data_IF_760261121897
#
_entry.id   IF_760261121897
#
_cell.length_a   1.000
_cell.length_b   1.000
_cell.length_c   1.000
_cell.angle_alpha   90.00
_cell.angle_beta   90.00
_cell.angle_gamma   90.00
#
_symmetry.space_group_name_H-M   'P 1'
#
loop_
_entity.id
_entity.type
_entity.pdbx_description
1 polymer ?
#
# COMPACT_ATOMS: atom_id res chain seq x y z
N UNK A 1 -77.23 46.58 4.31
CA UNK A 1 -77.68 45.73 5.07
C UNK A 1 -76.68 44.67 4.63
N UNK A 2 -75.22 44.70 5.78
CA UNK A 2 -75.11 43.75 6.92
C UNK A 2 -74.93 42.62 6.85
N UNK A 3 -73.57 41.78 6.58
CA UNK A 3 -73.19 41.53 8.12
C UNK A 3 -71.75 40.37 7.43
N UNK A 4 -70.60 41.14 8.58
CA UNK A 4 -68.97 40.20 8.90
C UNK A 4 -69.68 38.56 9.00
N UNK A 5 -68.68 38.28 8.87
CA UNK A 5 -68.10 36.57 10.06
C UNK A 5 -66.66 36.43 9.09
N UNK A 6 -65.15 36.44 10.43
CA UNK A 6 -64.63 36.41 10.96
C UNK A 6 -64.53 34.96 10.72
N UNK A 7 -62.87 34.86 10.88
CA UNK A 7 -61.70 33.66 11.02
C UNK A 7 -61.74 32.31 10.30
N UNK A 8 -60.49 31.67 9.96
CA UNK A 8 -59.30 31.53 11.15
C UNK A 8 -58.13 31.34 10.57
N UNK A 9 -57.18 31.53 11.05
CA UNK A 9 -55.34 31.05 10.16
C UNK A 9 -55.31 29.87 10.51
N UNK A 10 -54.55 29.26 8.95
CA UNK A 10 -54.30 28.28 9.30
C UNK A 10 -52.71 28.39 8.66
N UNK A 11 -51.91 28.08 9.61
CA UNK A 11 -49.71 28.42 9.41
C UNK A 11 -49.58 27.07 8.86
N UNK A 12 -49.38 26.72 7.96
CA UNK A 12 -48.41 25.83 7.20
C UNK A 12 -46.61 25.94 7.10
N UNK A 13 -46.21 25.85 7.69
CA UNK A 13 -44.84 26.01 7.34
C UNK A 13 -44.34 24.95 6.92
N UNK A 14 -43.40 25.12 5.27
CA UNK A 14 -43.19 24.70 4.46
C UNK A 14 -41.62 24.50 4.70
N UNK A 15 -41.30 23.94 5.48
CA UNK A 15 -39.75 23.75 5.50
C UNK A 15 -38.97 23.19 3.88
N UNK A 16 -38.56 24.75 4.17
CA UNK A 16 -37.03 24.68 2.58
C UNK A 16 -36.15 23.58 3.57
N UNK A 17 -35.60 22.57 2.81
CA UNK A 17 -34.18 22.07 3.25
C UNK A 17 -33.28 22.42 2.39
N UNK A 18 -32.45 23.61 2.95
CA UNK A 18 -31.68 24.40 1.80
C UNK A 18 -30.00 23.22 2.04
N UNK A 19 -30.20 22.48 0.60
CA UNK A 19 -28.77 21.58 0.20
C UNK A 19 -27.85 22.77 0.23
N UNK A 20 -27.17 23.05 0.91
CA UNK A 20 -25.77 23.65 1.32
C UNK A 20 -25.06 23.30 -0.04
N UNK A 21 -24.98 23.19 -1.17
CA UNK A 21 -23.69 23.48 -1.65
C UNK A 21 -22.43 23.79 -1.28
N UNK A 22 -22.01 23.30 -0.85
CA UNK A 22 -20.22 24.28 -0.35
C UNK A 22 -19.29 24.47 -1.70
N UNK A 23 -19.35 25.50 -2.16
CA UNK A 23 -18.27 25.88 -3.16
C UNK A 23 -16.77 25.73 -2.41
N UNK A 24 -15.94 24.64 -2.72
CA UNK A 24 -14.68 24.65 -2.39
C UNK A 24 -14.16 25.76 -2.93
N UNK A 25 -13.20 26.88 -2.23
CA UNK A 25 -12.93 28.08 -2.49
C UNK A 25 -10.92 27.52 -2.74
N UNK A 26 -10.53 27.59 -4.09
CA UNK A 26 -8.91 27.64 -3.89
C UNK A 26 -8.48 29.09 -3.15
N UNK A 27 -7.53 27.86 -2.68
CA UNK A 27 -6.47 28.49 -1.84
C UNK A 27 -6.83 28.07 0.29
N UNK A 28 -6.78 26.75 0.00
CA UNK A 28 -6.17 26.40 1.45
C UNK A 28 -5.00 26.89 1.94
N UNK A 29 -4.45 27.04 2.92
CA UNK A 29 -2.98 27.80 3.30
C UNK A 29 -2.21 26.32 3.42
N UNK A 30 -1.08 26.05 3.21
CA UNK A 30 -0.28 25.09 3.73
C UNK A 30 -0.32 24.33 5.36
N UNK A 31 -0.84 23.20 4.89
CA UNK A 31 -1.14 22.99 6.59
C UNK A 31 0.33 22.30 7.21
N UNK A 32 0.71 23.09 8.39
CA UNK A 32 1.74 22.82 8.64
C UNK A 32 1.57 21.24 8.98
N UNK A 33 2.96 20.46 8.57
CA UNK A 33 3.23 19.17 9.10
C UNK A 33 3.03 18.36 7.89
N UNK A 34 3.04 18.80 6.38
CA UNK A 34 3.32 18.11 5.70
C UNK A 34 4.50 18.22 5.12
N UNK A 35 5.19 16.76 4.51
CA UNK A 35 6.49 16.54 3.92
C UNK A 35 7.08 17.44 3.30
N UNK A 36 6.16 18.48 2.24
CA UNK A 36 6.31 19.28 0.97
C UNK A 36 7.72 20.09 1.38
N UNK A 37 8.26 20.12 2.67
CA UNK A 37 9.07 21.69 2.20
C UNK A 37 10.65 21.48 2.59
N UNK A 38 10.99 19.96 2.74
CA UNK A 38 12.71 19.93 3.39
C UNK A 38 13.24 19.01 2.54
N UNK A 39 12.46 18.13 1.79
CA UNK A 39 13.39 17.21 1.41
C UNK A 39 14.06 17.30 -0.16
N UNK A 40 15.00 16.42 -0.06
CA UNK A 40 15.64 16.57 -1.45
C UNK A 40 16.14 15.46 -2.43
N UNK A 41 16.67 14.97 -3.31
CA UNK A 41 17.40 13.75 -3.73
C UNK A 41 18.45 13.63 -3.60
N UNK A 42 18.65 12.57 -3.04
CA UNK A 42 20.52 12.24 -3.53
C UNK A 42 21.03 11.79 -5.34
N UNK A 43 22.09 11.29 -5.34
CA UNK A 43 22.54 10.97 -6.67
C UNK A 43 21.70 9.74 -6.34
N UNK A 44 21.38 9.22 -7.42
CA UNK A 44 21.02 7.76 -7.92
C UNK A 44 21.57 7.25 -7.79
N UNK A 45 21.17 5.71 -7.29
CA UNK A 45 22.08 4.45 -7.61
C UNK A 45 21.50 3.83 -8.27
N UNK A 46 22.36 3.02 -9.37
CA UNK A 46 21.46 2.16 -10.35
C UNK A 46 22.37 0.80 -10.50
N UNK A 47 21.71 -0.62 -10.98
CA UNK A 47 21.82 -1.27 -11.11
C UNK A 47 21.36 -2.28 -11.96
N UNK A 48 21.66 -2.85 -13.01
CA UNK A 48 20.48 -3.11 -14.37
C UNK A 48 20.01 -1.62 -14.57
N UNK A 49 18.51 -2.35 -14.33
CA UNK A 49 17.35 -1.05 -15.15
C UNK A 49 16.56 -0.40 -14.02
N UNK A 50 17.10 -0.64 -13.02
CA UNK A 50 16.53 0.05 -11.46
C UNK A 50 17.67 1.00 -10.99
N UNK A 51 16.86 1.88 -11.03
CA UNK A 51 17.47 3.29 -10.30
C UNK A 51 17.01 3.25 -9.18
N UNK A 52 17.90 3.73 -8.46
CA UNK A 52 16.39 4.41 -6.92
C UNK A 52 17.25 5.72 -6.79
N UNK A 53 16.63 6.68 -6.61
CA UNK A 53 16.68 8.24 -5.85
C UNK A 53 16.78 8.23 -4.66
N UNK A 54 17.36 8.54 -3.43
CA UNK A 54 17.50 8.41 -1.95
C UNK A 54 16.93 9.63 -2.11
N UNK A 55 15.45 9.66 -1.16
CA UNK A 55 14.70 11.26 -0.68
C UNK A 55 15.43 11.12 0.70
N UNK A 56 16.34 12.09 0.79
CA UNK A 56 16.48 12.77 2.42
C UNK A 56 15.46 14.19 3.13
N UNK A 57 15.61 13.93 4.31
CA UNK A 57 14.76 15.50 4.92
C UNK A 57 15.74 15.74 6.10
N UNK A 58 16.09 16.93 6.70
CA UNK A 58 16.49 17.37 7.44
C UNK A 58 15.90 17.72 9.16
N UNK A 59 14.40 17.50 8.44
CA UNK A 59 13.30 17.36 9.20
C UNK A 59 12.61 16.16 9.20
N UNK A 60 12.33 15.87 10.47
CA UNK A 60 11.67 14.60 10.66
C UNK A 60 10.93 14.43 12.08
N UNK A 61 9.52 13.77 12.11
CA UNK A 61 8.76 13.47 13.05
C UNK A 61 8.79 12.32 13.75
N UNK A 62 9.02 12.59 15.44
CA UNK A 62 8.63 11.33 15.91
C UNK A 62 7.62 9.84 15.82
N UNK A 63 7.97 9.09 14.87
CA UNK A 63 7.02 8.27 14.99
C UNK A 63 7.34 6.94 15.62
N UNK A 64 8.16 6.79 16.94
CA UNK A 64 7.98 6.27 17.74
C UNK A 64 6.85 5.76 18.26
N UNK A 65 5.52 6.10 18.35
CA UNK A 65 4.49 6.01 19.21
C UNK A 65 4.04 4.81 18.11
N UNK A 66 4.68 4.87 16.89
CA UNK A 66 3.64 3.83 15.54
C UNK A 66 4.21 2.75 15.87
N UNK A 67 3.39 1.30 15.62
CA UNK A 67 3.57 -0.02 15.58
C UNK A 67 3.76 0.30 13.58
N UNK A 68 4.29 -1.30 13.74
CA UNK A 68 4.36 -1.99 12.23
C UNK A 68 3.54 -2.83 12.33
N UNK A 69 3.23 -3.75 10.92
CA UNK A 69 2.59 -5.02 11.30
C UNK A 69 3.35 -6.14 11.61
N UNK A 70 4.57 -6.20 10.99
CA UNK A 70 5.50 -7.25 11.26
C UNK A 70 6.17 -7.38 13.11
N UNK A 71 6.14 -5.94 13.31
CA UNK A 71 6.57 -5.90 14.89
C UNK A 71 5.35 -6.10 15.73
N UNK A 72 4.60 -5.94 15.41
CA UNK A 72 2.87 -6.37 15.97
C UNK A 72 2.58 -8.00 16.31
N UNK A 73 2.76 -8.68 14.70
CA UNK A 73 2.68 -9.72 14.69
C UNK A 73 3.87 -10.50 15.04
N UNK A 74 4.64 -10.39 15.47
CA UNK A 74 6.00 -10.85 15.85
C UNK A 74 5.91 -10.82 17.38
N UNK A 75 5.43 -9.89 18.09
CA UNK A 75 5.14 -9.83 19.27
C UNK A 75 3.87 -10.00 20.05
N UNK A 76 3.01 -10.30 19.18
CA UNK A 76 2.07 -10.79 19.74
C UNK A 76 0.53 -9.65 19.56
N UNK A 77 1.05 -8.51 19.54
CA UNK A 77 0.57 -7.33 20.10
C UNK A 77 -0.53 -6.88 18.74
N UNK A 78 -0.61 -7.56 17.67
CA UNK A 78 -1.58 -7.44 16.90
C UNK A 78 -1.72 -9.32 16.57
N UNK A 79 -3.50 -9.58 16.45
CA UNK A 79 -3.74 -10.50 15.72
C UNK A 79 -4.57 -10.19 14.37
N UNK A 80 -4.29 -11.35 13.49
CA UNK A 80 -4.91 -11.07 12.54
C UNK A 80 -5.35 -12.73 11.70
N UNK A 81 -6.94 -12.84 12.10
CA UNK A 81 -7.80 -13.73 11.53
C UNK A 81 -8.42 -13.75 10.37
N UNK A 82 -8.67 -15.22 9.49
CA UNK A 82 -10.39 -15.53 8.87
C UNK A 82 -11.36 -14.83 9.44
N UNK A 83 -12.29 -14.20 8.84
CA UNK A 83 -13.40 -13.92 9.34
C UNK A 83 -14.51 -14.68 9.72
N UNK A 84 -14.89 -15.13 10.74
CA UNK A 84 -15.75 -15.99 11.44
C UNK A 84 -14.83 -17.24 11.69
N UNK A 85 -13.82 -17.22 12.67
CA UNK A 85 -13.30 -17.91 13.30
C UNK A 85 -13.50 -18.01 14.32
N UNK A 86 -13.85 -16.79 14.89
CA UNK A 86 -14.32 -16.56 16.04
C UNK A 86 -15.55 -17.02 16.25
N UNK A 87 -16.49 -17.32 15.42
CA UNK A 87 -17.50 -18.00 15.97
C UNK A 87 -17.60 -19.79 15.94
N UNK A 88 -16.36 -20.20 15.25
CA UNK A 88 -16.05 -21.19 15.60
C UNK A 88 -15.61 -21.40 17.55
N UNK A 89 -15.03 -20.71 17.97
CA UNK A 89 -14.22 -20.89 18.97
C UNK A 89 -15.55 -20.54 20.11
N UNK A 90 -16.24 -20.30 19.82
CA UNK A 90 -17.37 -20.02 20.93
C UNK A 90 -18.46 -20.86 20.68
N UNK A 91 -18.90 -21.59 19.52
CA UNK A 91 -19.45 -22.69 19.69
C UNK A 91 -19.27 -24.00 20.11
N UNK A 92 -17.99 -24.02 20.85
CA UNK A 92 -17.41 -25.38 21.41
C UNK A 92 -18.74 -25.96 22.96
N UNK A 93 -19.61 -24.60 23.18
CA UNK A 93 -20.85 -25.07 23.85
C UNK A 93 -21.89 -25.29 23.16
N UNK A 94 -22.19 -27.14 23.58
CA UNK A 94 -23.36 -27.35 22.93
C UNK A 94 -24.97 -26.26 22.03
N UNK A 95 -24.62 -25.37 21.76
CA UNK A 95 -25.80 -24.57 20.88
C UNK A 95 -25.75 -25.01 19.78
N UNK A 96 -26.89 -25.72 19.06
CA UNK A 96 -26.65 -26.23 17.35
C UNK A 96 -26.52 -24.94 16.63
N UNK A 97 -25.97 -24.66 15.65
CA UNK A 97 -25.63 -23.85 15.12
C UNK A 97 -27.10 -23.39 14.36
N UNK A 98 -27.51 -22.19 14.17
CA UNK A 98 -29.07 -21.90 13.18
C UNK A 98 -28.37 -22.09 12.05
N UNK A 99 -28.92 -22.39 10.78
CA UNK A 99 -28.68 -22.34 9.32
C UNK A 99 -28.82 -21.18 8.79
N UNK A 100 -29.05 -20.12 9.37
CA UNK A 100 -29.80 -19.18 8.20
C UNK A 100 -28.67 -17.51 8.62
N UNK A 101 -27.62 -17.97 9.11
CA UNK A 101 -26.66 -17.13 9.66
C UNK A 101 -25.23 -16.94 8.80
N UNK A 102 -25.31 -18.33 8.23
CA UNK A 102 -23.92 -18.26 7.12
C UNK A 102 -23.71 -17.83 6.05
N UNK A 103 -23.55 -16.40 6.08
CA UNK A 103 -22.77 -15.73 5.18
C UNK A 103 -20.99 -16.46 5.10
N UNK A 104 -21.06 -17.26 4.35
CA UNK A 104 -19.46 -18.30 4.62
C UNK A 104 -18.51 -16.98 4.04
N UNK A 105 -17.16 -17.35 4.97
CA UNK A 105 -16.14 -16.38 5.03
C UNK A 105 -16.46 -15.93 3.62
N UNK A 106 -16.03 -14.19 3.89
CA UNK A 106 -15.41 -13.32 2.65
C UNK A 106 -14.36 -13.40 2.58
N UNK A 107 -13.94 -14.05 1.08
CA UNK A 107 -12.40 -14.47 0.83
C UNK A 107 -11.79 -12.99 1.14
N UNK A 108 -12.43 -11.91 0.78
CA UNK A 108 -11.73 -10.78 0.73
C UNK A 108 -11.27 -9.91 2.19
N UNK A 109 -11.96 -10.44 2.94
CA UNK A 109 -11.69 -9.99 4.27
C UNK A 109 -11.09 -11.03 5.73
N UNK A 110 -10.14 -10.06 5.81
CA UNK A 110 -9.95 -11.01 7.47
C UNK A 110 -10.12 -9.82 8.86
N UNK A 111 -9.93 -10.43 9.86
CA UNK A 111 -10.63 -9.41 10.92
C UNK A 111 -8.91 -9.53 12.04
N UNK A 112 -8.55 -7.86 12.06
CA UNK A 112 -7.69 -7.64 12.60
C UNK A 112 -8.04 -7.10 13.81
N UNK A 113 -6.99 -7.13 15.11
CA UNK A 113 -6.91 -6.47 16.02
C UNK A 113 -6.00 -6.29 16.89
N UNK A 114 -5.85 -4.76 16.96
CA UNK A 114 -4.64 -4.22 17.70
C UNK A 114 -4.51 -3.88 18.98
N UNK A 115 -4.54 -5.17 19.93
CA UNK A 115 -3.73 -5.04 21.01
C UNK A 115 -2.97 -4.27 22.12
N UNK A 116 -2.45 -3.30 20.99
CA UNK A 116 -1.16 -2.78 21.76
C UNK A 116 -1.50 -1.02 22.26
N UNK A 117 -0.68 -0.60 23.29
CA UNK A 117 -1.10 0.77 23.59
C UNK A 117 -0.82 1.40 21.96
N UNK A 118 -0.58 1.58 21.10
CA UNK A 118 0.25 1.82 19.43
C UNK A 118 -0.40 1.87 18.62
N UNK A 119 -0.86 3.09 18.21
CA UNK A 119 -1.15 2.93 16.85
C UNK A 119 -0.53 2.34 15.55
N UNK A 120 -1.46 1.10 15.26
CA UNK A 120 -0.80 0.33 13.75
C UNK A 120 -0.78 0.91 12.54
N UNK A 121 0.29 0.84 11.92
CA UNK A 121 0.60 1.41 10.23
C UNK A 121 0.29 0.43 9.38
N UNK A 122 -0.50 0.31 8.52
CA UNK A 122 -0.80 -1.24 7.60
C UNK A 122 -0.39 -0.19 6.25
N UNK A 123 0.70 -0.90 5.34
CA UNK A 123 0.81 -0.65 4.04
C UNK A 123 0.13 -1.34 2.86
N UNK A 124 -0.49 -0.82 2.58
CA UNK A 124 -0.89 -1.40 0.90
C UNK A 124 0.39 -2.34 0.23
N UNK A 125 0.10 -3.54 0.17
CA UNK A 125 0.79 -4.30 -0.28
C UNK A 125 1.57 -5.25 0.74
N UNK A 126 1.81 -4.91 1.72
CA UNK A 126 2.28 -6.04 2.84
C UNK A 126 1.62 -7.00 2.83
N UNK A 127 2.23 -8.08 2.84
CA UNK A 127 1.87 -9.63 2.78
C UNK A 127 1.75 -10.05 4.06
N UNK A 128 0.55 -10.53 4.63
CA UNK A 128 0.30 -11.82 5.28
C UNK A 128 0.27 -12.90 5.30
N UNK A 129 0.97 -13.91 5.96
CA UNK A 129 1.04 -15.09 5.41
C UNK A 129 0.12 -15.88 6.58
N UNK A 130 0.13 -17.33 5.91
CA UNK A 130 -0.92 -18.27 6.91
C UNK A 130 -2.23 -18.54 6.79
N UNK A 131 -3.07 -18.34 7.43
CA UNK A 131 -4.83 -18.58 7.18
C UNK A 131 -4.88 -19.83 5.97
N UNK A 132 -6.11 -19.46 5.59
CA UNK A 132 -6.47 -20.37 4.42
C UNK A 132 -5.62 -20.22 3.07
N UNK A 133 -4.96 -18.82 3.16
CA UNK A 133 -4.78 -18.48 1.79
C UNK A 133 -3.87 -17.27 1.90
N UNK A 134 -2.30 -16.90 1.91
CA UNK A 134 -1.74 -15.34 1.88
C UNK A 134 -2.40 -14.68 1.26
N UNK A 135 -2.33 -13.19 2.11
CA UNK A 135 -3.16 -12.06 1.71
C UNK A 135 -2.05 -10.77 1.48
N UNK A 136 -2.63 -9.70 0.88
CA UNK A 136 -2.08 -8.45 0.80
C UNK A 136 -3.27 -7.32 1.26
N UNK A 137 -2.53 -6.54 2.12
CA UNK A 137 -3.32 -5.51 2.74
C UNK A 137 -3.42 -4.61 1.33
N UNK A 138 -5.16 -4.38 1.38
CA UNK A 138 -5.40 -3.22 0.09
C UNK A 138 -5.56 -2.22 -0.34
N UNK A 139 -4.89 -1.11 1.35
CA UNK A 139 -4.88 0.35 1.17
C UNK A 139 -4.15 0.77 2.70
N UNK A 140 -3.18 1.40 1.95
CA UNK A 140 -2.65 1.96 4.01
C UNK A 140 -3.73 2.56 4.77
N UNK A 141 -3.39 2.39 5.89
CA UNK A 141 -4.29 2.55 6.77
C UNK A 141 -3.40 2.51 8.40
N UNK A 142 -4.12 3.41 9.16
CA UNK A 142 -3.77 3.28 11.18
C UNK A 142 -5.15 2.48 11.22
N UNK A 143 -4.72 1.59 12.52
CA UNK A 143 -5.74 0.82 13.24
C UNK A 143 -5.31 1.74 14.82
N UNK A 144 -6.36 1.82 15.36
CA UNK A 144 -6.54 2.41 16.74
C UNK A 144 -5.84 1.68 17.72
N UNK A 145 -5.18 1.97 18.45
CA UNK A 145 -4.90 1.46 19.90
C UNK A 145 -6.26 0.88 20.45
N UNK A 146 -5.66 -0.90 21.16
CA UNK A 146 -7.19 -1.14 21.97
C UNK A 146 -8.17 -1.14 21.33
N UNK A 147 -8.11 -1.43 19.82
CA UNK A 147 -9.17 -1.34 19.14
C UNK A 147 -10.12 -2.59 19.34
N UNK A 148 -11.47 -2.74 18.84
CA UNK A 148 -12.20 -3.65 18.02
C UNK A 148 -11.77 -4.87 17.47
N UNK A 149 -12.29 -5.77 17.28
CA UNK A 149 -11.65 -6.24 16.11
C UNK A 149 -12.09 -5.73 14.50
N UNK A 150 -11.19 -5.52 14.26
CA UNK A 150 -11.64 -4.59 12.67
C UNK A 150 -11.49 -5.22 11.04
N UNK A 151 -12.34 -5.69 10.23
CA UNK A 151 -12.38 -5.93 9.08
C UNK A 151 -11.59 -5.13 8.48
N UNK A 152 -10.68 -6.20 7.54
CA UNK A 152 -9.26 -5.83 6.72
C UNK A 152 -9.79 -5.97 5.56
N UNK A 153 -9.84 -5.53 4.27
CA UNK A 153 -9.74 -5.83 3.11
C UNK A 153 -8.51 -5.71 2.48
N UNK A 154 -8.59 -7.40 2.13
CA UNK A 154 -7.16 -7.89 1.26
C UNK A 154 -7.59 -8.40 0.28
N UNK A 155 -6.21 -8.62 -0.35
CA UNK A 155 -6.33 -9.31 -2.06
C UNK A 155 -5.60 -10.79 -1.49
N UNK A 156 -6.18 -11.99 -2.17
CA UNK A 156 -5.57 -13.28 -2.27
C UNK A 156 -4.59 -13.53 -3.15
N UNK A 157 -3.27 -13.44 -2.39
CA UNK A 157 -1.87 -13.62 -3.58
C UNK A 157 -1.81 -15.22 -3.59
N UNK A 158 -2.51 -16.28 -3.21
CA UNK A 158 -2.39 -17.69 -3.62
C UNK A 158 -3.38 -18.12 -4.02
N UNK A 159 -3.29 -18.76 -5.24
CA UNK A 159 -4.58 -19.28 -5.92
C UNK A 159 -4.55 -20.76 -6.00
N UNK A 160 -5.54 -21.30 -5.66
CA UNK A 160 -5.69 -22.90 -5.50
C UNK A 160 -5.40 -23.35 -3.86
N UNK A 161 -5.16 -22.80 -2.97
CA UNK A 161 -4.54 -23.34 -1.91
C UNK A 161 -5.30 -23.36 -0.68
N UNK A 162 -5.72 -23.73 -0.01
CA UNK A 162 -7.22 -24.03 1.35
C UNK A 162 -6.85 -24.79 2.17
N UNK A 163 -6.08 -24.36 3.54
CA UNK A 163 -5.62 -25.12 4.32
C UNK A 163 -6.71 -24.69 5.31
N UNK A 164 -6.45 -25.57 6.34
CA UNK A 164 -7.32 -25.56 7.54
C UNK A 164 -7.01 -24.00 8.69
N UNK A 165 -5.74 -23.32 7.97
CA UNK A 165 -5.11 -22.59 8.73
C UNK A 165 -6.44 -21.21 9.18
N UNK A 166 -6.09 -20.25 10.22
CA UNK A 166 -7.13 -19.58 10.73
C UNK A 166 -6.50 -18.08 10.98
N UNK A 167 -5.63 -18.53 11.06
CA UNK A 167 -4.61 -17.17 12.10
C UNK A 167 -3.22 -16.98 11.03
N UNK A 168 -2.97 -15.30 10.73
CA UNK A 168 -1.73 -15.05 9.93
C UNK A 168 -0.36 -14.76 10.77
N UNK A 169 0.51 -14.92 11.19
CA UNK A 169 1.78 -14.71 11.91
C UNK A 169 3.33 -14.03 11.47
N UNK A 170 2.94 -13.63 10.31
CA UNK A 170 3.89 -12.85 9.31
C UNK A 170 3.83 -12.09 8.36
N UNK A 171 4.27 -10.87 8.42
CA UNK A 171 4.56 -10.06 7.30
C UNK A 171 5.17 -9.02 6.92
N UNK A 172 6.53 -10.66 6.90
CA UNK A 172 8.06 -9.82 6.45
C UNK A 172 8.20 -9.40 4.81
N UNK A 173 6.89 -9.66 3.87
CA UNK A 173 7.01 -8.90 2.89
C UNK A 173 6.06 -8.17 2.14
N UNK A 174 6.55 -7.04 1.34
CA UNK A 174 5.99 -6.13 0.37
C UNK A 174 5.79 -7.06 -0.98
N UNK A 175 4.68 -7.13 -1.91
CA UNK A 175 4.38 -7.51 -2.88
C UNK A 175 5.29 -6.38 -3.95
N UNK A 176 5.79 -6.63 -5.12
CA UNK A 176 6.36 -6.08 -6.38
C UNK A 176 5.10 -4.78 -6.54
N UNK A 177 5.88 -3.53 -6.81
CA UNK A 177 5.25 -2.49 -7.19
C UNK A 177 3.60 -3.00 -8.64
N UNK A 178 3.80 -3.65 -9.43
CA UNK A 178 2.63 -4.67 -10.62
C UNK A 178 1.73 -4.95 -9.45
N UNK A 179 1.74 -5.57 -8.53
CA UNK A 179 0.98 -5.99 -7.73
C UNK A 179 0.56 -5.55 -6.39
N UNK A 180 1.42 -4.27 -6.13
CA UNK A 180 0.77 -3.34 -5.37
C UNK A 180 -0.68 -1.63 -5.73
N UNK A 181 0.01 -1.61 -7.36
CA UNK A 181 -0.99 -0.83 -8.11
C UNK A 181 -1.95 -1.97 -7.84
N UNK A 182 -2.16 -2.76 -8.53
CA UNK A 182 -3.65 -3.39 -8.77
C UNK A 182 -4.13 -3.92 -7.41
N UNK A 183 -3.66 -3.99 -6.23
CA UNK A 183 -4.45 -3.86 -4.29
C UNK A 183 -4.76 -2.54 -4.11
N UNK A 184 -3.65 -1.72 -4.50
CA UNK A 184 -3.63 0.26 -3.61
C UNK A 184 -5.18 0.69 -4.98
N UNK A 185 -5.16 0.69 -6.03
CA UNK A 185 -5.15 1.69 -6.93
C UNK A 185 -6.71 0.78 -7.84
N UNK A 186 -6.68 -0.29 -8.09
CA UNK A 186 -7.04 -0.61 -9.01
C UNK A 186 -8.08 -1.76 -8.54
N UNK A 187 -7.96 -2.12 -7.24
CA UNK A 187 -8.70 -2.98 -6.32
C UNK A 187 -9.29 -4.13 -7.29
N UNK A 188 -9.05 -4.92 -7.84
CA UNK A 188 -9.49 -5.71 -8.57
C UNK A 188 -8.75 -7.34 -8.40
N UNK A 189 -9.75 -8.35 -7.54
CA UNK A 189 -8.59 -9.86 -7.62
C UNK A 189 -8.04 -10.33 -8.56
N UNK A 190 -8.39 -10.60 -9.62
CA UNK A 190 -8.28 -10.99 -11.02
C UNK A 190 -6.90 -10.19 -11.25
N UNK A 191 -7.23 -8.68 -11.69
CA UNK A 191 -5.76 -8.11 -11.81
C UNK A 191 -4.52 -8.32 -10.99
N UNK A 192 -4.92 -8.40 -9.41
CA UNK A 192 -3.70 -8.95 -8.35
C UNK A 192 -3.14 -10.44 -9.17
N UNK A 193 -3.97 -11.19 -9.45
CA UNK A 193 -3.94 -12.93 -9.81
C UNK A 193 -2.63 -12.63 -11.03
N UNK A 194 -3.41 -11.93 -11.95
CA UNK A 194 -2.91 -11.65 -12.94
C UNK A 194 -1.23 -11.26 -12.81
N UNK A 195 -1.03 -10.22 -12.12
CA UNK A 195 0.18 -9.67 -11.84
C UNK A 195 1.04 -10.07 -10.87
N UNK A 196 0.66 -11.06 -9.97
CA UNK A 196 1.78 -11.87 -8.74
C UNK A 196 2.20 -13.50 -10.38
N UNK A 197 1.33 -14.22 -11.48
CA UNK A 197 1.58 -14.94 -12.20
C UNK A 197 2.31 -14.25 -13.43
N UNK A 198 1.97 -13.21 -14.04
CA UNK A 198 2.12 -12.07 -15.12
C UNK A 198 3.81 -11.83 -15.01
N UNK A 199 4.22 -11.37 -13.46
CA UNK A 199 5.16 -10.97 -12.94
C UNK A 199 5.07 -9.64 -12.93
N UNK A 200 5.06 -8.69 -14.31
CA UNK A 200 4.94 -7.33 -14.14
C UNK A 200 3.91 -6.96 -15.30
N UNK A 201 3.22 -5.71 -15.09
CA UNK A 201 2.10 -5.24 -15.72
C UNK A 201 2.62 -5.01 -17.17
N UNK A 202 3.79 -3.93 -17.29
CA UNK A 202 4.51 -3.60 -18.28
C UNK A 202 4.60 -4.75 -19.57
N UNK A 203 5.30 -5.75 -19.22
CA UNK A 203 5.77 -7.14 -19.34
C UNK A 203 5.16 -7.76 -20.53
N UNK A 204 3.30 -7.29 -20.63
CA UNK A 204 2.52 -7.44 -21.50
C UNK A 204 2.25 -6.09 -22.66
N UNK A 205 3.03 -4.55 -22.18
CA UNK A 205 3.03 -3.53 -23.27
C UNK A 205 3.58 -4.34 -24.60
N UNK A 206 2.90 -3.66 -25.43
CA UNK A 206 3.48 -3.80 -27.12
C UNK A 206 4.79 -3.92 -27.03
N UNK A 207 5.90 -4.76 -27.48
CA UNK A 207 7.15 -4.51 -27.43
C UNK A 207 7.46 -3.68 -27.93
N UNK A 208 8.19 -2.74 -26.85
CA UNK A 208 9.37 -1.53 -27.25
C UNK A 208 10.71 -1.86 -28.08
N UNK A 209 10.63 -1.88 -29.80
CA UNK A 209 11.93 -2.19 -30.18
C UNK A 209 12.96 -2.12 -30.06
N UNK A 210 13.32 -1.36 -29.10
CA UNK A 210 14.42 -1.03 -28.46
C UNK A 210 14.50 -1.31 -26.87
N UNK A 211 13.78 -2.43 -25.87
CA UNK A 211 14.19 -2.49 -25.13
C UNK A 211 14.16 -4.39 -25.12
N UNK A 212 15.58 -4.62 -24.11
CA UNK A 212 15.59 -5.87 -24.05
C UNK A 212 15.14 -6.80 -23.15
N UNK A 213 15.11 -8.05 -23.70
CA UNK A 213 14.40 -8.82 -22.66
C UNK A 213 14.41 -8.72 -21.15
N UNK A 214 12.97 -8.91 -20.37
CA UNK A 214 13.48 -8.69 -18.73
C UNK A 214 14.44 -10.07 -18.23
N UNK A 215 15.04 -10.12 -17.37
CA UNK A 215 16.07 -10.66 -16.65
C UNK A 215 15.21 -11.91 -16.35
N UNK A 216 13.79 -12.21 -16.32
CA UNK A 216 13.27 -13.55 -15.40
C UNK A 216 11.89 -12.58 -16.57
N UNK A 217 11.95 -13.57 -17.30
CA UNK A 217 10.72 -13.72 -17.96
C UNK A 217 9.29 -14.21 -17.63
N UNK A 218 8.10 -13.50 -18.42
CA UNK A 218 7.16 -14.49 -18.00
C UNK A 218 6.37 -16.11 -18.24
N UNK A 219 7.09 -16.43 -18.84
CA UNK A 219 7.34 -18.08 -19.50
C UNK A 219 8.02 -18.68 -17.82
N UNK A 220 9.07 -18.20 -17.53
CA UNK A 220 10.29 -18.81 -16.77
C UNK A 220 9.30 -18.50 -14.86
N UNK A 221 8.59 -17.33 -15.00
CA UNK A 221 7.95 -17.23 -13.84
C UNK A 221 6.44 -18.26 -13.88
N UNK A 222 6.46 -18.41 -15.10
CA UNK A 222 5.15 -19.66 -15.22
C UNK A 222 5.59 -21.19 -15.39
N UNK A 223 6.54 -21.58 -15.77
CA UNK A 223 7.05 -22.96 -14.91
C UNK A 223 7.55 -23.14 -13.83
N UNK A 224 7.86 -21.79 -12.97
CA UNK A 224 8.09 -22.00 -11.31
C UNK A 224 7.03 -22.07 -10.90
N UNK A 225 6.03 -21.58 -11.28
CA UNK A 225 4.90 -21.57 -10.61
C UNK A 225 4.10 -23.32 -10.70
N UNK A 226 4.85 -24.13 -12.26
CA UNK A 226 4.41 -25.49 -12.36
C UNK A 226 5.46 -26.31 -11.97
N UNK A 227 6.34 -26.12 -12.34
CA UNK A 227 7.34 -27.19 -11.69
C UNK A 227 8.28 -26.79 -10.48
N UNK A 228 8.33 -25.54 -10.69
CA UNK A 228 9.15 -25.70 -9.17
C UNK A 228 8.40 -25.54 -7.20
N UNK A 229 7.78 -24.19 -7.89
CA UNK A 229 6.81 -23.99 -6.60
C UNK A 229 6.00 -24.55 -6.56
N UNK A 230 5.16 -25.45 -7.44
CA UNK A 230 3.76 -26.32 -7.89
C UNK A 230 2.81 -25.60 -7.00
N UNK A 231 2.54 -24.47 -6.95
CA UNK A 231 1.55 -23.27 -6.49
C UNK A 231 1.99 -22.12 -7.04
N UNK A 232 0.65 -21.46 -6.76
CA UNK A 232 0.68 -19.59 -7.18
C UNK A 232 1.00 -19.04 -5.95
N UNK A 233 1.45 -19.41 -5.04
CA UNK A 233 1.75 -18.55 -4.30
C UNK A 233 2.74 -17.52 -4.37
N UNK A 234 2.61 -16.18 -4.06
CA UNK A 234 3.70 -15.08 -4.19
C UNK A 234 5.24 -15.05 -3.54
N UNK A 235 5.18 -15.74 -2.36
CA UNK A 235 6.47 -15.88 -1.46
C UNK A 235 7.42 -16.70 -2.26
N UNK A 236 6.43 -18.15 -2.46
CA UNK A 236 7.22 -19.73 -3.12
C UNK A 236 7.68 -19.32 -4.97
N UNK A 237 6.95 -18.42 -5.32
CA UNK A 237 7.79 -17.98 -7.08
C UNK A 237 8.04 -17.03 -6.24
N UNK A 238 8.69 -16.19 -5.69
CA UNK A 238 9.30 -14.90 -6.16
C UNK A 238 10.84 -15.43 -4.55
N UNK A 239 10.73 -16.43 -4.04
CA UNK A 239 11.28 -16.96 -3.44
C UNK A 239 12.22 -18.22 -4.00
N UNK A 240 11.49 -18.87 -4.77
CA UNK A 240 12.31 -19.56 -5.90
C UNK A 240 14.00 -19.37 -6.50
N UNK A 241 14.23 -20.97 -6.19
CA UNK A 241 16.04 -20.66 -6.83
C UNK A 241 16.24 -20.20 -8.37
N UNK A 242 14.94 -20.12 -9.00
CA UNK A 242 15.18 -19.52 -10.36
C UNK A 242 15.13 -17.78 -10.46
N UNK A 243 13.91 -17.45 -9.54
CA UNK A 243 13.57 -15.96 -9.80
C UNK A 243 14.33 -15.51 -8.93
N UNK A 244 14.47 -15.55 -7.58
CA UNK A 244 15.17 -15.30 -5.71
C UNK A 244 16.44 -14.75 -5.99
N UNK A 245 17.12 -15.84 -7.14
CA UNK A 245 18.65 -15.81 -7.43
C UNK A 245 19.15 -14.12 -7.81
N UNK A 246 17.65 -14.00 -8.67
CA UNK A 246 18.58 -12.73 -9.72
C UNK A 246 17.58 -12.07 -8.88
N UNK A 247 16.81 -11.78 -8.10
CA UNK A 247 16.42 -10.74 -7.06
C UNK A 247 17.43 -10.48 -6.05
N UNK A 248 17.97 -11.64 -5.12
CA UNK A 248 19.02 -10.98 -4.16
C UNK A 248 20.19 -10.60 -4.85
N UNK A 249 20.75 -10.72 -6.26
CA UNK A 249 21.75 -10.31 -6.70
C UNK A 249 21.26 -8.85 -6.86
N UNK A 250 20.05 -8.29 -7.49
CA UNK A 250 19.57 -6.97 -7.15
C UNK A 250 19.82 -6.54 -6.16
N UNK A 251 18.94 -7.04 -4.84
CA UNK A 251 19.03 -6.56 -3.35
C UNK A 251 20.46 -6.38 -3.29
N UNK A 252 21.23 -6.99 -3.40
CA UNK A 252 22.75 -6.63 -2.75
C UNK A 252 23.06 -6.06 -3.60
N UNK A 253 23.62 -5.97 -4.68
CA UNK A 253 24.12 -4.61 -5.55
C UNK A 253 23.37 -3.18 -5.73
N UNK A 254 22.48 -2.90 -5.31
CA UNK A 254 21.56 -1.42 -4.70
C UNK A 254 21.93 -1.40 -2.83
N UNK A 255 21.75 -2.39 -2.46
CA UNK A 255 21.86 -2.01 -1.01
C UNK A 255 23.17 -1.49 -0.72
N UNK A 256 24.22 -1.90 -1.44
CA UNK A 256 25.55 -2.49 -1.27
C UNK A 256 25.74 -0.36 -1.70
N UNK A 257 25.20 -0.20 -3.25
CA UNK A 257 25.47 1.11 -3.85
C UNK A 257 24.48 1.92 -2.42
N UNK A 258 23.61 1.86 -2.32
CA UNK A 258 22.61 3.34 -1.45
C UNK A 258 22.89 3.05 -0.15
N UNK A 259 24.24 2.20 0.71
CA UNK A 259 24.53 2.76 1.78
C UNK A 259 25.65 3.25 1.41
N UNK A 260 26.52 3.28 0.44
CA UNK A 260 27.75 4.28 0.31
C UNK A 260 27.50 5.53 -0.04
N UNK A 261 25.81 6.10 -0.75
CA UNK A 261 25.16 7.03 -1.28
C UNK A 261 25.13 7.82 0.11
N UNK A 262 24.76 7.12 1.07
CA UNK A 262 23.93 7.67 2.16
C UNK A 262 24.53 7.42 3.29
N UNK A 263 26.09 7.75 3.27
CA UNK A 263 26.53 7.02 4.31
C UNK A 263 27.23 8.59 5.04
N UNK A 264 27.32 9.48 3.92
CA UNK A 264 28.30 10.63 4.78
C UNK A 264 27.11 11.66 4.93
N UNK A 265 25.80 11.59 5.13
CA UNK A 265 24.85 12.54 5.27
C UNK A 265 25.06 13.20 6.85
N UNK A 266 25.38 14.49 6.38
CA UNK A 266 25.35 15.12 7.97
C UNK A 266 23.93 16.33 8.35
N UNK A 267 23.42 15.49 9.62
CA UNK A 267 22.34 16.39 10.00
C UNK A 267 21.32 15.98 8.79
N UNK A 268 20.88 15.28 8.13
CA UNK A 268 20.17 14.37 6.88
C UNK A 268 19.88 13.12 7.30
N UNK A 269 18.90 12.61 7.13
CA UNK A 269 18.20 11.03 7.20
C UNK A 269 17.52 11.24 6.03
N UNK A 270 17.44 9.56 5.81
CA UNK A 270 16.62 9.07 4.69
C UNK A 270 15.62 8.83 5.22
N UNK A 271 14.22 9.39 4.32
CA UNK A 271 13.22 8.75 4.69
C UNK A 271 12.19 8.64 3.27
N UNK A 272 12.66 8.33 2.79
CA UNK A 272 12.79 7.62 1.26
C UNK A 272 12.85 7.53 0.19
N UNK A 273 12.44 6.97 -1.41
CA UNK A 273 12.82 6.61 -2.13
C UNK A 273 12.21 7.05 -3.68
N UNK A 274 12.58 7.82 -4.24
CA UNK A 274 12.11 7.33 -5.73
C UNK A 274 12.59 6.18 -6.58
N UNK A 275 11.65 6.24 -7.49
CA UNK A 275 11.96 3.87 -8.13
C UNK A 275 11.59 4.76 -9.73
N UNK A 276 12.96 4.04 -10.43
CA UNK A 276 12.67 4.41 -12.22
C UNK A 276 13.38 2.87 -12.37
N UNK A 277 12.70 2.28 -13.71
CA UNK A 277 13.14 1.36 -14.45
C UNK A 277 13.42 1.57 -15.52
N UNK A 278 14.65 1.75 -16.02
CA UNK A 278 15.06 2.20 -17.67
C UNK A 278 15.16 4.00 -17.34
N UNK A 279 14.18 4.25 -18.38
CA UNK A 279 14.18 5.95 -18.00
C UNK A 279 12.62 6.22 -17.77
N UNK A 280 12.11 5.60 -17.03
CA UNK A 280 10.86 5.78 -16.37
C UNK A 280 10.80 5.64 -15.00
N UNK A 281 10.50 6.65 -14.51
CA UNK A 281 10.12 7.41 -13.05
C UNK A 281 8.92 6.32 -12.93
N UNK A 282 8.93 5.56 -12.09
CA UNK A 282 7.34 4.70 -11.75
C UNK A 282 6.52 4.31 -10.59
N UNK A 283 7.35 4.58 -9.28
CA UNK A 283 7.40 4.76 -8.39
C UNK A 283 7.77 5.49 -7.33
N UNK A 284 7.47 5.53 -5.70
CA UNK A 284 8.02 6.16 -4.81
C UNK A 284 7.36 6.05 -3.62
N UNK A 285 7.81 5.88 -2.46
CA UNK A 285 7.48 5.52 -0.84
C UNK A 285 8.74 6.37 -0.04
N UNK A 286 7.53 7.38 0.22
CA UNK A 286 8.27 8.58 1.33
C UNK A 286 7.13 8.55 3.15
N UNK A 287 8.19 8.24 3.14
CA UNK A 287 8.05 8.12 5.38
C UNK A 287 7.94 9.73 5.97
N UNK A 288 7.29 9.64 7.54
CA UNK A 288 7.34 10.67 8.19
C UNK A 288 8.59 10.38 8.74
N UNK A 289 9.74 10.02 8.88
CA UNK A 289 10.80 9.74 9.49
C UNK A 289 11.59 8.42 8.90
N UNK A 290 13.01 8.97 9.24
CA UNK A 290 13.64 7.71 8.50
C UNK A 290 13.65 6.27 9.40
N UNK A 291 13.22 6.27 10.69
CA UNK A 291 12.67 5.11 11.74
C UNK A 291 11.90 4.43 10.78
N UNK A 292 10.80 4.97 10.40
CA UNK A 292 9.75 4.04 9.61
C UNK A 292 10.30 3.70 8.22
N UNK A 293 11.11 4.73 7.21
CA UNK A 293 11.46 4.28 6.22
C UNK A 293 12.57 2.93 6.56
N UNK A 294 13.44 3.19 7.39
CA UNK A 294 14.38 2.07 8.18
C UNK A 294 13.93 0.92 8.64
N UNK A 295 12.62 0.48 8.77
CA UNK A 295 11.64 -0.47 9.49
C UNK A 295 10.85 -1.10 7.66
N UNK A 296 10.61 -0.69 6.63
CA UNK A 296 10.22 -1.19 5.80
C UNK A 296 11.22 -1.18 4.36
N UNK A 297 12.53 -0.59 4.40
CA UNK A 297 13.50 -0.45 3.45
C UNK A 297 14.00 -1.75 2.84
N UNK A 298 14.12 -2.86 3.68
CA UNK A 298 14.46 -4.36 3.08
C UNK A 298 13.60 -4.78 2.77
N UNK A 299 11.79 -4.54 3.04
CA UNK A 299 10.68 -5.21 2.34
C UNK A 299 10.42 -4.41 0.79
N UNK A 300 10.55 -2.82 1.01
CA UNK A 300 10.54 -2.16 -0.19
C UNK A 300 11.69 -2.64 -1.14
N UNK A 301 12.62 -2.74 -1.08
CA UNK A 301 14.35 -3.07 -1.59
C UNK A 301 13.99 -4.17 -2.42
N UNK A 302 13.45 -5.37 -1.94
CA UNK A 302 12.80 -6.81 -2.36
C UNK A 302 12.20 -6.59 -3.42
N UNK A 303 10.91 -5.54 -2.93
CA UNK A 303 10.10 -5.09 -3.92
C UNK A 303 10.27 -5.14 -4.91
N UNK A 304 10.97 -4.04 -5.01
CA UNK A 304 11.62 -3.07 -6.40
C UNK A 304 12.56 -3.88 -6.84
N UNK A 305 12.96 -4.96 -6.26
CA UNK A 305 14.00 -5.89 -7.29
C UNK A 305 13.60 -6.82 -8.22
N UNK A 306 11.87 -7.13 -7.62
CA UNK A 306 11.19 -7.97 -8.18
C UNK A 306 10.75 -7.44 -9.28
N UNK A 307 9.84 -6.01 -9.60
CA UNK A 307 9.56 -5.37 -10.42
C UNK A 307 10.30 -5.29 -11.27
N UNK A 308 11.94 -5.18 -11.01
CA UNK A 308 13.37 -4.47 -12.09
C UNK A 308 13.06 -6.47 -12.78
N UNK A 309 13.40 -7.03 -12.38
CA UNK A 309 14.11 -8.94 -12.87
C UNK A 309 13.01 -8.93 -14.10
N UNK A 310 11.56 -8.67 -13.51
CA UNK A 310 10.34 -8.95 -14.44
C UNK A 310 9.85 -8.03 -15.47
N UNK A 311 10.84 -6.84 -15.45
CA UNK A 311 10.46 -5.73 -16.46
C UNK A 311 11.44 -5.90 -17.59
N UNK A 312 10.82 -5.45 -18.76
CA UNK A 312 11.71 -5.27 -19.90
C UNK A 312 12.92 -4.26 -19.33
N UNK A 313 14.27 -4.29 -19.83
CA UNK A 313 14.79 -3.61 -19.68
C UNK A 313 15.30 -2.43 -20.73
N UNK A 314 15.37 -1.13 -20.64
CA UNK A 314 15.11 -0.09 -21.25
C UNK A 314 16.89 0.29 -20.94
N UNK A 315 17.87 1.15 -21.98
CA UNK A 315 19.11 1.63 -22.28
C UNK A 315 18.86 2.95 -21.17
N UNK A 316 18.19 3.60 -21.41
CA UNK A 316 18.06 4.83 -20.72
C UNK A 316 17.68 4.71 -19.28
N UNK A 317 18.28 5.99 -19.12
CA UNK A 317 18.16 5.97 -17.34
C UNK A 317 17.44 7.05 -17.17
N UNK A 318 16.10 7.46 -16.06
CA UNK A 318 15.69 8.66 -15.42
C UNK A 318 16.94 9.37 -14.83
N UNK A 319 16.68 10.64 -14.87
CA UNK A 319 16.89 11.66 -14.33
C UNK A 319 16.46 12.34 -13.15
N UNK A 320 17.62 12.92 -12.36
CA UNK A 320 16.99 13.83 -11.21
C UNK A 320 15.64 14.50 -11.72
N UNK A 321 15.54 15.31 -12.29
CA UNK A 321 14.67 16.21 -12.68
C UNK A 321 13.57 14.75 -13.50
N UNK A 322 13.28 14.22 -13.79
CA UNK A 322 12.26 13.39 -13.71
C UNK A 322 12.08 12.56 -12.71
N UNK A 323 12.79 11.88 -11.67
CA UNK A 323 12.50 12.03 -10.21
C UNK A 323 12.04 13.17 -9.57
N UNK A 324 12.13 14.53 -9.75
CA UNK A 324 11.56 15.31 -9.06
C UNK A 324 10.34 15.83 -9.39
N UNK A 325 10.38 15.98 -10.96
CA UNK A 325 9.11 16.31 -11.52
C UNK A 325 7.60 15.16 -11.11
N UNK A 326 8.06 13.59 -11.31
CA UNK A 326 7.56 12.81 -10.80
C UNK A 326 6.84 12.91 -8.94
N UNK A 327 7.54 13.46 -8.32
CA UNK A 327 7.24 13.92 -6.90
C UNK A 327 6.49 15.67 -6.70
N UNK A 328 6.42 16.18 -7.89
CA UNK A 328 5.11 17.17 -7.73
C UNK A 328 4.08 16.68 -6.94
N UNK A 329 3.65 18.16 -6.75
CA UNK A 329 2.37 17.68 -6.04
C UNK A 329 1.15 17.70 -7.00
N UNK A 330 0.03 16.81 -6.89
CA UNK A 330 -0.82 16.74 -8.04
C UNK A 330 -2.09 17.22 -7.52
N UNK A 331 -2.81 17.96 -8.93
CA UNK A 331 -3.75 18.95 -8.54
C UNK A 331 -5.03 18.03 -8.88
N UNK A 332 -5.42 16.77 -9.75
CA UNK A 332 -6.34 16.28 -10.24
C UNK A 332 -7.56 15.75 -9.22
N UNK A 333 -7.79 14.61 -9.58
CA UNK A 333 -9.08 13.97 -9.04
C UNK A 333 -8.48 13.44 -7.98
N UNK A 334 -9.67 13.95 -6.67
CA UNK A 334 -9.29 13.47 -5.01
C UNK A 334 -10.37 12.49 -4.78
N UNK A 335 -9.91 11.40 -4.18
CA UNK A 335 -10.66 10.69 -3.12
C UNK A 335 -10.06 10.72 -2.02
N UNK A 336 -11.18 10.98 -0.84
CA UNK A 336 -10.87 10.75 0.91
C UNK A 336 -11.73 9.59 1.53
N UNK A 337 -10.78 9.01 2.33
CA UNK A 337 -11.54 8.13 3.40
C UNK A 337 -11.28 8.41 5.20
N UNK A 338 -11.40 8.49 6.00
CA UNK A 338 -11.47 9.15 6.94
C UNK A 338 -12.18 8.31 8.16
N UNK A 339 -11.06 7.88 8.71
CA UNK A 339 -11.57 7.34 10.15
C UNK A 339 -11.41 8.40 11.36
N UNK A 340 -12.64 9.42 11.56
CA UNK A 340 -12.24 10.49 12.80
C UNK A 340 -11.81 9.98 14.23
N UNK A 341 -10.91 10.92 13.82
CA UNK A 341 -9.60 11.06 15.94
C UNK A 341 -8.65 10.35 15.61
N UNK A 342 -8.27 9.12 13.93
CA UNK A 342 -7.23 8.26 13.93
C UNK A 342 -6.40 8.73 12.98
N UNK A 343 -7.05 8.95 11.34
CA UNK A 343 -6.37 8.45 10.28
C UNK A 343 -7.35 9.70 9.14
N UNK A 344 -6.83 10.02 8.04
CA UNK A 344 -7.29 10.41 6.93
C UNK A 344 -6.29 9.72 5.48
N UNK A 345 -6.88 9.18 4.48
CA UNK A 345 -6.48 8.73 3.83
C UNK A 345 -6.92 9.47 2.26
N UNK A 346 -6.00 9.93 1.39
CA UNK A 346 -6.34 10.27 0.35
C UNK A 346 -5.83 10.13 -1.14
N UNK A 347 -6.08 9.88 -2.03
CA UNK A 347 -5.86 9.48 -3.10
C UNK A 347 -6.14 10.94 -4.20
N UNK A 348 -4.99 11.46 -5.07
CA UNK A 348 -4.77 11.96 -6.01
C UNK A 348 -4.75 11.61 -7.30
N UNK A 349 -5.60 12.05 -8.15
CA UNK A 349 -5.31 11.02 -9.67
C UNK A 349 -5.09 12.26 -10.78
N UNK A 350 -4.21 12.23 -11.41
CA UNK A 350 -3.78 13.19 -12.29
C UNK A 350 -2.66 12.94 -13.53
N UNK A 351 -3.01 12.65 -14.60
CA UNK A 351 -2.32 12.61 -16.10
C UNK A 351 -1.57 11.47 -16.24
N UNK A 352 -2.25 9.89 -15.06
CA UNK A 352 -1.90 8.87 -15.36
C UNK A 352 -0.82 8.19 -14.23
N UNK A 353 -0.55 9.76 -13.19
CA UNK A 353 -0.13 9.56 -11.58
C UNK A 353 -1.30 9.26 -10.93
N UNK A 354 -1.28 8.57 -9.70
CA UNK A 354 -1.97 8.26 -8.79
C UNK A 354 -0.88 8.90 -7.67
N UNK A 355 -1.22 9.52 -6.51
CA UNK A 355 -0.49 9.66 -5.27
C UNK A 355 -1.36 9.40 -3.94
N UNK A 356 -1.22 8.96 -3.34
CA UNK A 356 -1.75 8.12 -2.08
C UNK A 356 -0.72 9.02 -0.97
N UNK A 357 -1.90 9.51 0.15
CA UNK A 357 -1.21 9.67 1.27
C UNK A 357 -2.18 9.68 2.80
N UNK A 358 -1.24 8.98 3.57
CA UNK A 358 -1.70 8.58 4.72
C UNK A 358 -1.62 9.59 5.90
N UNK A 359 -2.42 10.55 6.46
CA UNK A 359 -2.48 11.28 7.66
C UNK A 359 -2.56 10.77 8.74
N UNK A 360 -1.85 10.87 9.53
CA UNK A 360 -2.09 10.52 11.30
C UNK A 360 -2.80 11.67 11.64
N UNK A 361 -3.66 11.83 12.63
CA UNK A 361 -4.60 12.92 13.42
C UNK A 361 -4.03 13.15 14.05
N UNK A 362 -3.69 11.76 15.44
CA UNK A 362 -3.20 12.14 16.48
C UNK A 362 -1.86 10.92 16.56
N UNK A 363 -0.64 11.67 17.41
CA UNK A 363 -1.46 12.92 18.37
C UNK A 363 -1.26 14.23 17.88
N UNK A 364 -0.29 14.06 16.78
CA UNK A 364 -0.25 15.34 16.06
C UNK A 364 -0.80 15.12 14.54
N UNK A 365 -1.09 16.11 14.03
CA UNK A 365 -1.73 16.00 12.06
C UNK A 365 -0.35 15.71 11.82
N UNK A 366 0.40 14.16 10.56
CA UNK A 366 1.56 14.14 10.25
C UNK A 366 1.36 13.48 8.99
N UNK A 367 1.63 13.27 7.83
CA UNK A 367 1.51 12.57 6.70
C UNK A 367 2.80 11.42 6.86
N UNK A 368 1.96 10.18 7.45
CA UNK A 368 2.72 9.22 8.01
C UNK A 368 4.07 8.26 6.52
N UNK A 369 2.95 8.22 5.50
CA UNK A 369 3.34 7.73 3.91
C UNK A 369 2.50 8.43 2.94
N UNK A 370 3.94 8.77 1.84
CA UNK A 370 3.08 9.13 0.88
C UNK A 370 3.74 8.18 -0.60
N UNK A 371 2.77 7.97 -0.49
CA UNK A 371 3.13 6.87 -2.25
C UNK A 371 2.65 7.61 -3.58
N UNK A 372 3.67 7.61 -4.64
CA UNK A 372 3.21 7.78 -5.83
C UNK A 372 3.74 7.16 -6.95
N UNK A 373 2.53 6.82 -8.10
CA UNK A 373 2.49 5.96 -8.56
C UNK A 373 2.34 6.37 -10.28
N UNK A 374 3.59 5.96 -11.19
CA UNK A 374 2.57 5.50 -12.41
C UNK A 374 1.70 4.31 -12.69
N UNK A 375 0.33 4.92 -13.12
CA UNK A 375 -0.50 3.92 -13.65
C UNK A 375 0.31 3.27 -14.79
N UNK A 376 -0.54 1.96 -14.89
CA UNK A 376 0.01 0.89 -16.15
C UNK A 376 -0.78 0.75 -16.45
N UNK A 377 -2.43 1.47 -16.90
CA UNK A 377 -3.43 1.01 -17.08
C UNK A 377 -3.26 1.16 -18.96
#
# INVERSE_FOLDING_TARGET
MDRSFFTLLGSGLLGISALGFVWSSPGSPAQPGRPDGDWRLLEPVSYENLTMFPVVSSSGYDTSAFLTLEEGLSRGEVTVREQGAETMIRNRGNERPNPQSYSGPSVNQLVLTNHSKRPLLLLAGELVSGGKQDRIIAKDRIVAPFGDPLPLDVFCVEHGRWSAGSSFNEAKTIVHPSVRENAAINQKQADVWAAVTGGSNVANRAAMPSAAPPKVSAAEISETVTVEAQTQSYTKIYESRRVGSSVDTVVAEIQRRFRRETSGLKGERVVGVVVAYGGEVAWSDIFASSELFDAYWSKLLRSYAVEAVARPSLREKASADDAREFLRRLNGREQTESEPGVYRWREISEDGLSQIELDALQPKLMTLHRLVVRRTS
#
